data_IF_533389014177
#
_entry.id   IF_533389014177
#
_cell.length_a   1.000
_cell.length_b   1.000
_cell.length_c   1.000
_cell.angle_alpha   90.00
_cell.angle_beta   90.00
_cell.angle_gamma   90.00
#
_symmetry.space_group_name_H-M   'P 1'
#
loop_
_entity.id
_entity.type
_entity.pdbx_description
1 polymer ?
#
# COMPACT_ATOMS: atom_id res chain seq x y z
N UNK A 1 -5.59 -1.61 -2.13
CA UNK A 1 -5.66 -2.17 -0.83
C UNK A 1 -6.14 -1.69 0.44
N UNK A 2 -7.09 -2.26 1.38
CA UNK A 2 -8.01 -1.75 1.94
C UNK A 2 -7.18 -0.91 2.99
N UNK A 3 -5.73 -1.23 3.61
CA UNK A 3 -5.04 -0.70 4.34
C UNK A 3 -4.43 0.45 3.27
N UNK A 4 -4.08 0.15 2.32
CA UNK A 4 -3.65 1.69 1.04
C UNK A 4 -4.94 2.81 1.01
N UNK A 5 -5.89 2.47 0.92
CA UNK A 5 -7.02 3.45 1.13
C UNK A 5 -7.14 4.15 2.16
N UNK A 6 -7.24 3.45 3.13
CA UNK A 6 -7.16 4.29 4.51
C UNK A 6 -5.81 4.77 4.86
N UNK A 7 -4.38 4.45 4.09
CA UNK A 7 -3.45 4.94 4.58
C UNK A 7 -3.55 6.70 3.96
N UNK A 8 -4.43 6.71 3.09
CA UNK A 8 -4.93 7.89 2.24
C UNK A 8 -5.57 8.62 3.06
N UNK A 9 -5.62 8.65 4.14
CA UNK A 9 -6.54 9.62 4.93
C UNK A 9 -5.51 10.39 6.02
N UNK A 10 -4.21 9.78 5.86
CA UNK A 10 -3.10 10.26 6.86
C UNK A 10 -2.30 10.90 5.70
N UNK A 11 -2.12 10.39 4.49
CA UNK A 11 -1.00 10.98 3.65
C UNK A 11 -1.24 10.79 2.16
N UNK A 12 -1.71 11.86 1.21
CA UNK A 12 -2.46 12.10 0.13
C UNK A 12 -1.68 11.01 -1.05
N UNK A 13 -0.39 11.54 -0.94
CA UNK A 13 0.86 10.85 -1.85
C UNK A 13 1.46 9.38 -1.47
N UNK A 14 2.09 8.96 -2.71
CA UNK A 14 2.89 7.60 -2.35
C UNK A 14 4.41 8.35 -2.33
N UNK A 15 4.41 9.21 -1.24
CA UNK A 15 5.95 9.39 -0.49
C UNK A 15 6.40 8.83 0.35
N UNK A 16 7.42 8.65 1.00
CA UNK A 16 8.42 7.74 2.23
C UNK A 16 7.86 7.67 3.08
N UNK A 17 6.55 9.31 3.79
CA UNK A 17 5.97 8.95 4.54
C UNK A 17 4.74 8.08 4.62
N UNK A 18 3.87 7.93 3.58
CA UNK A 18 3.18 6.95 2.91
C UNK A 18 3.12 5.57 3.12
N UNK A 19 4.83 5.20 2.57
CA UNK A 19 5.53 3.86 2.52
C UNK A 19 5.13 3.44 3.94
N UNK A 20 6.31 4.70 4.88
CA UNK A 20 6.14 4.48 6.23
C UNK A 20 5.15 4.32 7.25
N UNK A 21 3.82 4.70 6.88
CA UNK A 21 2.88 4.32 6.96
C UNK A 21 2.17 3.25 7.27
N UNK A 22 2.47 2.30 5.50
CA UNK A 22 2.02 1.11 5.17
C UNK A 22 2.99 -0.16 5.59
N UNK A 23 4.66 0.54 5.95
CA UNK A 23 5.28 -0.27 6.94
C UNK A 23 5.15 -0.74 8.32
N UNK A 24 3.75 0.54 8.81
CA UNK A 24 4.01 -0.04 10.30
C UNK A 24 2.14 -0.30 10.57
N UNK A 25 1.68 -0.54 9.14
CA UNK A 25 0.37 -0.51 9.64
C UNK A 25 -0.05 -2.00 8.53
N UNK A 26 0.76 -2.51 7.78
CA UNK A 26 0.85 -3.79 7.13
C UNK A 26 2.17 -4.41 6.90
N UNK A 27 3.01 -4.51 7.39
CA UNK A 27 4.23 -4.83 7.16
C UNK A 27 4.52 -5.76 5.79
N UNK A 28 4.34 -6.36 5.61
CA UNK A 28 3.55 -7.58 4.73
C UNK A 28 3.04 -7.21 3.33
N UNK A 29 2.57 -5.38 3.12
CA UNK A 29 2.41 -5.25 1.87
C UNK A 29 2.98 -5.26 0.87
N UNK A 30 4.50 -5.78 0.79
CA UNK A 30 4.67 -5.55 -0.98
C UNK A 30 4.72 -7.08 -0.84
N UNK A 31 4.53 -7.93 -0.80
CA UNK A 31 4.30 -9.45 -1.14
C UNK A 31 3.19 -9.55 -1.25
N UNK A 32 1.74 -9.14 -0.64
CA UNK A 32 0.21 -8.79 -1.36
C UNK A 32 0.36 -7.95 -2.46
N UNK A 33 1.16 -6.68 -2.78
CA UNK A 33 1.33 -6.17 -3.53
C UNK A 33 1.65 -6.62 -5.23
N UNK A 34 3.20 -7.48 -4.42
CA UNK A 34 3.35 -8.47 -5.42
C UNK A 34 2.86 -9.35 -6.59
N UNK A 35 1.71 -9.92 -5.28
CA UNK A 35 0.52 -10.80 -5.75
C UNK A 35 -0.53 -10.02 -6.16
N UNK A 36 -0.96 -8.97 -6.22
CA UNK A 36 -1.78 -8.27 -7.00
C UNK A 36 -1.60 -8.21 -8.43
N UNK A 37 0.03 -7.02 -8.56
CA UNK A 37 0.27 -6.99 -9.92
C UNK A 37 0.10 -8.46 -10.67
N UNK A 38 0.74 -9.62 -9.59
CA UNK A 38 0.33 -10.88 -10.52
C UNK A 38 -0.75 -11.22 -11.25
N UNK A 39 -1.47 -11.30 -10.17
CA UNK A 39 -2.94 -11.79 -10.77
C UNK A 39 -3.94 -10.17 -11.86
N UNK A 40 -2.53 -9.21 -12.24
CA UNK A 40 -3.32 -8.13 -13.66
C UNK A 40 -4.06 -7.19 -12.23
N UNK A 41 -3.97 -7.27 -11.24
CA UNK A 41 -4.99 -6.06 -10.68
C UNK A 41 -4.27 -4.76 -9.73
N UNK A 42 -3.15 -4.15 -11.07
CA UNK A 42 -2.74 -3.01 -10.41
C UNK A 42 -2.83 -1.90 -10.51
N UNK A 43 -3.52 -1.24 -10.08
CA UNK A 43 -3.94 0.44 -9.44
C UNK A 43 -3.45 0.82 -8.14
N UNK A 44 -2.43 0.54 -8.04
CA UNK A 44 -2.03 1.13 -6.39
C UNK A 44 -0.27 1.16 -6.83
#
# INVERSE_FOLDING_TARGET
MLVHELTHLWERGHNARFYGLMDQFMPTWRTHQAELKRWGMSNL
#
